data_IF_426388418226
#
_entry.id   IF_426388418226
#
_cell.length_a   1.000
_cell.length_b   1.000
_cell.length_c   1.000
_cell.angle_alpha   90.00
_cell.angle_beta   90.00
_cell.angle_gamma   90.00
#
_symmetry.space_group_name_H-M   'P 1'
#
loop_
_entity.id
_entity.type
_entity.pdbx_description
1 polymer ?
#
# COMPACT_ATOMS: atom_id res chain seq x y z
N UNK A 1 7.72 64.24 -100.51
CA UNK A 1 7.08 66.03 -100.19
C UNK A 1 7.60 66.33 -99.75
N UNK A 2 8.33 67.99 -101.23
CA UNK A 2 7.50 68.46 -101.68
C UNK A 2 7.24 69.72 -100.63
N UNK A 3 8.17 71.31 -100.65
CA UNK A 3 8.29 71.85 -101.80
C UNK A 3 9.33 72.77 -101.55
N UNK A 4 9.83 73.54 -102.79
CA UNK A 4 10.20 74.93 -102.70
C UNK A 4 11.52 75.88 -103.02
N UNK A 5 11.69 75.35 -104.71
CA UNK A 5 12.56 76.40 -105.21
C UNK A 5 11.82 78.16 -105.66
N UNK A 6 12.27 78.86 -105.92
CA UNK A 6 13.62 79.34 -107.12
C UNK A 6 13.57 80.98 -106.66
N UNK A 7 14.52 81.38 -107.82
CA UNK A 7 14.49 82.54 -108.64
C UNK A 7 15.54 84.42 -108.68
N UNK A 8 15.64 83.99 -110.03
CA UNK A 8 16.34 85.20 -110.85
C UNK A 8 17.93 86.20 -110.52
N UNK A 9 18.48 86.01 -111.57
CA UNK A 9 19.13 87.01 -112.50
C UNK A 9 19.04 88.08 -112.46
N UNK A 10 20.49 88.56 -114.00
CA UNK A 10 20.41 89.97 -114.52
C UNK A 10 21.38 90.02 -114.56
N UNK A 11 21.79 89.79 -116.03
CA UNK A 11 22.88 91.29 -116.67
C UNK A 11 22.31 92.24 -117.30
N UNK A 12 23.09 93.36 -117.54
CA UNK A 12 22.92 93.31 -119.10
C UNK A 12 23.79 94.76 -119.09
N UNK A 13 25.28 94.27 -119.99
CA UNK A 13 25.40 95.40 -121.12
C UNK A 13 24.91 97.04 -121.26
N UNK A 14 26.03 97.80 -122.62
CA UNK A 14 26.16 98.67 -122.95
C UNK A 14 26.50 100.10 -122.54
N UNK A 15 27.50 100.42 -122.88
CA UNK A 15 27.51 101.77 -124.51
C UNK A 15 28.53 102.36 -124.53
N UNK A 16 28.66 102.93 -125.91
CA UNK A 16 29.61 103.15 -126.77
C UNK A 16 30.73 104.19 -126.60
N UNK A 17 31.40 105.19 -127.18
CA UNK A 17 31.75 105.73 -128.12
C UNK A 17 32.96 106.37 -128.51
N UNK A 18 33.56 106.02 -130.09
CA UNK A 18 34.89 107.63 -130.42
C UNK A 18 35.93 107.74 -130.07
N UNK A 19 37.04 107.15 -131.03
CA UNK A 19 37.02 108.47 -132.03
C UNK A 19 38.24 108.96 -132.03
N UNK A 20 39.43 108.62 -132.75
CA UNK A 20 40.23 109.80 -133.29
C UNK A 20 41.83 110.48 -132.73
N UNK A 21 42.65 110.06 -133.35
CA UNK A 21 43.74 110.78 -133.35
C UNK A 21 44.28 111.82 -132.73
N UNK A 22 46.21 111.56 -132.49
CA UNK A 22 46.95 112.54 -132.37
C UNK A 22 47.46 112.61 -131.10
N UNK A 23 48.66 112.34 -130.67
CA UNK A 23 49.95 113.07 -129.89
C UNK A 23 50.50 113.90 -128.50
N UNK A 24 51.70 112.68 -128.00
CA UNK A 24 52.63 113.21 -127.41
C UNK A 24 52.46 112.56 -125.86
N UNK A 25 53.53 112.77 -125.47
CA UNK A 25 53.97 111.63 -123.76
C UNK A 25 54.19 112.59 -122.46
N UNK A 26 54.11 112.20 -121.63
CA UNK A 26 55.20 112.20 -120.22
C UNK A 26 54.90 111.14 -118.90
N UNK A 27 55.75 111.35 -118.01
CA UNK A 27 56.55 110.17 -117.28
C UNK A 27 56.39 110.10 -115.72
N UNK A 28 56.32 111.37 -115.44
CA UNK A 28 56.05 111.04 -113.66
C UNK A 28 54.76 110.69 -112.99
N UNK A 29 54.11 109.88 -114.18
CA UNK A 29 52.68 109.28 -113.23
C UNK A 29 53.07 108.23 -112.75
N UNK A 30 53.73 107.44 -112.86
CA UNK A 30 54.30 106.22 -112.98
C UNK A 30 55.33 105.95 -111.75
N UNK A 31 56.26 106.59 -111.02
CA UNK A 31 56.68 106.74 -109.84
C UNK A 31 55.97 106.56 -108.79
N UNK A 32 54.57 107.55 -108.22
CA UNK A 32 53.57 107.57 -107.18
C UNK A 32 53.29 106.09 -107.53
N UNK A 33 52.95 105.63 -108.46
CA UNK A 33 52.05 104.11 -108.23
C UNK A 33 53.16 103.19 -107.86
N UNK A 34 54.10 103.03 -107.77
CA UNK A 34 55.19 102.15 -107.29
C UNK A 34 55.18 102.01 -105.95
N UNK A 35 55.09 103.39 -105.01
CA UNK A 35 55.60 103.76 -103.88
C UNK A 35 54.43 103.19 -103.01
N UNK A 36 53.17 103.36 -103.61
CA UNK A 36 51.47 103.20 -103.37
C UNK A 36 51.70 101.48 -103.56
N UNK A 37 52.20 100.90 -104.02
CA UNK A 37 52.62 99.39 -104.41
C UNK A 37 53.17 98.79 -103.26
N UNK A 38 54.45 99.25 -102.90
CA UNK A 38 55.11 98.76 -101.39
C UNK A 38 53.96 99.02 -100.39
N UNK A 39 53.33 100.16 -99.80
CA UNK A 39 52.57 99.97 -98.98
C UNK A 39 51.62 99.24 -98.98
N UNK A 40 50.68 98.73 -99.77
CA UNK A 40 49.78 98.23 -100.15
C UNK A 40 50.19 96.78 -100.08
N UNK A 41 51.72 95.64 -100.36
CA UNK A 41 52.06 94.63 -99.86
C UNK A 41 52.70 94.33 -98.36
N UNK A 42 52.93 95.65 -97.59
CA UNK A 42 53.58 95.37 -96.47
C UNK A 42 52.22 95.62 -95.43
N UNK A 43 50.93 96.16 -95.97
CA UNK A 43 49.61 96.07 -95.50
C UNK A 43 48.88 94.73 -95.44
N UNK A 44 49.53 94.23 -96.78
CA UNK A 44 48.87 92.88 -97.32
C UNK A 44 49.49 91.80 -96.41
N UNK A 45 50.56 91.87 -95.84
CA UNK A 45 51.14 90.48 -94.94
C UNK A 45 50.95 91.02 -93.80
N UNK A 46 51.31 92.35 -92.92
CA UNK A 46 50.57 92.38 -92.02
C UNK A 46 48.91 91.92 -91.78
N UNK A 47 47.87 92.23 -92.93
CA UNK A 47 46.61 91.42 -92.83
C UNK A 47 47.00 90.09 -93.01
N UNK A 48 47.74 89.39 -93.32
CA UNK A 48 47.88 88.33 -93.56
C UNK A 48 47.78 87.38 -92.66
N UNK A 49 48.88 88.22 -91.47
CA UNK A 49 49.83 87.04 -90.65
C UNK A 49 48.33 88.27 -88.93
N UNK A 50 47.74 88.87 -89.39
CA UNK A 50 46.65 89.02 -88.64
C UNK A 50 45.40 88.00 -89.13
N UNK A 51 44.92 87.61 -90.03
CA UNK A 51 44.08 86.62 -90.26
C UNK A 51 44.51 85.11 -90.03
N UNK A 52 45.74 85.10 -90.14
CA UNK A 52 46.63 83.76 -89.45
C UNK A 52 46.46 83.63 -87.64
N UNK A 53 46.84 84.66 -87.44
CA UNK A 53 46.40 84.53 -85.98
C UNK A 53 44.90 84.40 -85.77
N UNK A 54 44.08 85.32 -86.46
CA UNK A 54 42.93 84.79 -86.46
C UNK A 54 42.51 83.30 -86.34
N UNK A 55 42.83 82.86 -87.58
CA UNK A 55 42.59 81.89 -87.75
C UNK A 55 43.17 80.75 -86.91
N UNK A 56 44.49 80.81 -86.24
CA UNK A 56 44.55 80.05 -85.09
C UNK A 56 43.54 80.22 -83.55
N UNK A 57 43.49 81.53 -83.81
CA UNK A 57 42.36 81.53 -82.51
C UNK A 57 41.32 81.15 -82.56
N UNK A 58 40.49 81.31 -84.34
CA UNK A 58 39.05 80.05 -84.11
C UNK A 58 39.48 79.00 -83.92
N UNK A 59 40.29 77.98 -84.40
CA UNK A 59 40.70 77.08 -84.38
C UNK A 59 40.83 76.69 -82.83
N UNK A 60 41.44 77.48 -81.89
CA UNK A 60 41.82 77.18 -80.71
C UNK A 60 40.21 76.76 -79.98
N UNK A 61 39.36 78.11 -80.61
CA UNK A 61 37.92 78.02 -80.08
C UNK A 61 36.99 77.20 -80.39
N UNK A 62 37.22 76.79 -81.91
CA UNK A 62 36.42 75.51 -82.03
C UNK A 62 37.00 74.21 -81.28
N UNK A 63 38.42 73.96 -81.11
CA UNK A 63 38.50 72.87 -80.54
C UNK A 63 37.96 72.69 -78.96
N UNK A 64 38.16 73.71 -79.19
CA UNK A 64 37.41 74.14 -77.09
C UNK A 64 36.15 74.01 -76.98
N UNK A 65 35.29 74.22 -78.20
CA UNK A 65 34.16 74.45 -78.31
C UNK A 65 33.36 72.77 -78.82
N UNK A 66 34.32 72.38 -78.87
CA UNK A 66 34.39 70.39 -79.55
C UNK A 66 34.55 69.89 -78.39
N UNK A 67 35.44 70.35 -77.17
CA UNK A 67 35.58 69.80 -75.98
C UNK A 67 34.24 69.67 -75.81
N UNK A 68 33.92 70.72 -75.30
CA UNK A 68 32.26 71.46 -74.33
C UNK A 68 31.62 70.70 -75.05
N UNK A 69 31.34 70.56 -76.54
CA UNK A 69 30.37 69.65 -77.11
C UNK A 69 30.47 68.10 -76.79
N UNK A 70 31.35 67.45 -76.80
CA UNK A 70 31.93 66.11 -76.45
C UNK A 70 31.26 65.61 -74.67
N UNK A 71 31.91 66.76 -74.20
CA UNK A 71 31.20 66.90 -72.38
C UNK A 71 29.79 66.57 -72.05
N UNK A 72 29.48 68.01 -72.98
CA UNK A 72 27.78 67.92 -72.95
C UNK A 72 26.94 66.63 -73.66
N UNK A 73 27.32 66.06 -74.49
CA UNK A 73 27.15 64.78 -74.88
C UNK A 73 27.25 63.96 -74.32
N UNK A 74 28.75 63.70 -73.38
CA UNK A 74 28.80 62.53 -72.51
C UNK A 74 27.87 62.74 -71.30
N UNK A 75 27.23 64.06 -70.90
CA UNK A 75 26.46 64.41 -69.95
C UNK A 75 25.11 63.64 -69.92
N UNK A 76 24.61 64.39 -71.46
CA UNK A 76 23.46 63.86 -71.87
C UNK A 76 23.18 62.34 -71.64
N UNK A 77 24.27 62.10 -72.65
CA UNK A 77 24.03 60.26 -72.31
C UNK A 77 24.00 59.70 -71.29
N UNK A 78 25.07 59.99 -70.03
CA UNK A 78 24.99 59.83 -68.48
C UNK A 78 23.57 60.08 -67.84
N UNK A 79 23.18 61.38 -68.23
CA UNK A 79 21.66 61.29 -67.66
C UNK A 79 20.40 60.46 -68.18
N UNK A 80 20.78 60.39 -69.25
CA UNK A 80 19.51 59.60 -70.25
C UNK A 80 20.09 58.01 -69.99
N UNK A 81 21.36 57.66 -69.57
CA UNK A 81 21.36 56.30 -69.02
C UNK A 81 20.62 56.45 -67.26
N UNK A 82 20.98 57.60 -66.14
CA UNK A 82 20.51 57.43 -65.04
C UNK A 82 18.73 57.58 -64.66
N UNK A 83 17.89 58.56 -65.97
CA UNK A 83 17.58 58.02 -65.95
C UNK A 83 16.21 56.89 -66.70
N UNK A 84 16.82 56.29 -67.43
CA UNK A 84 16.67 54.66 -67.62
C UNK A 84 16.73 54.01 -66.43
N UNK A 85 17.77 54.16 -65.53
CA UNK A 85 17.86 52.94 -64.46
C UNK A 85 17.05 53.48 -63.36
N UNK A 86 16.83 54.67 -62.89
CA UNK A 86 15.51 55.31 -62.00
C UNK A 86 14.55 54.98 -62.02
N UNK A 87 13.92 54.88 -63.99
CA UNK A 87 12.54 54.13 -64.23
C UNK A 87 12.66 52.87 -64.26
N UNK A 88 13.71 52.27 -64.60
CA UNK A 88 13.74 50.79 -64.37
C UNK A 88 13.71 50.15 -62.67
N UNK A 89 14.18 50.76 -62.00
CA UNK A 89 14.35 50.93 -60.22
C UNK A 89 13.27 51.07 -59.79
N UNK A 90 12.50 51.73 -60.23
CA UNK A 90 10.85 52.50 -60.14
C UNK A 90 10.44 51.21 -60.40
N UNK A 91 10.19 50.75 -61.57
CA UNK A 91 9.41 49.55 -61.78
C UNK A 91 9.99 48.78 -61.21
N UNK A 92 11.29 48.14 -60.76
CA UNK A 92 11.46 46.73 -60.04
C UNK A 92 10.65 47.04 -58.86
N UNK A 93 10.97 48.19 -58.13
CA UNK A 93 10.52 48.56 -56.43
C UNK A 93 8.99 48.24 -56.77
N UNK A 94 8.02 48.93 -57.36
CA UNK A 94 6.71 48.71 -57.85
C UNK A 94 6.15 47.49 -57.74
N UNK A 95 6.76 46.53 -58.83
CA UNK A 95 6.74 44.84 -59.15
C UNK A 95 7.44 44.37 -57.61
N UNK A 96 8.38 44.70 -56.96
CA UNK A 96 8.22 43.93 -55.52
C UNK A 96 7.31 44.20 -54.31
N UNK A 97 6.87 45.20 -54.57
CA UNK A 97 5.62 46.04 -53.76
C UNK A 97 4.30 45.29 -53.85
N UNK A 98 4.40 45.07 -54.86
CA UNK A 98 2.87 44.13 -55.64
C UNK A 98 2.69 42.72 -55.18
N UNK A 99 4.21 42.14 -55.56
CA UNK A 99 4.19 41.16 -55.41
C UNK A 99 4.77 40.69 -53.66
N UNK A 100 4.90 41.83 -52.60
CA UNK A 100 4.68 41.34 -51.10
C UNK A 100 3.66 41.15 -51.14
N UNK A 101 2.68 42.54 -51.37
CA UNK A 101 1.32 42.30 -51.57
C UNK A 101 0.32 41.25 -51.91
N UNK A 102 0.95 40.38 -52.73
CA UNK A 102 0.07 39.48 -53.21
C UNK A 102 0.60 38.05 -51.94
N UNK A 103 1.39 38.55 -52.44
CA UNK A 103 2.32 36.98 -50.86
C UNK A 103 1.79 36.66 -50.07
N UNK A 104 1.19 38.66 -49.20
CA UNK A 104 0.77 38.38 -48.23
C UNK A 104 -0.60 38.22 -48.48
N UNK A 105 -1.55 38.55 -49.08
CA UNK A 105 -2.91 38.41 -49.78
C UNK A 105 -3.29 36.75 -49.50
N UNK A 106 -2.28 36.42 -50.62
CA UNK A 106 -2.25 34.52 -50.61
C UNK A 106 -2.08 33.83 -49.57
N UNK A 107 -1.12 34.22 -48.28
CA UNK A 107 -0.93 33.43 -47.25
C UNK A 107 -2.00 33.52 -46.24
N UNK A 108 -2.96 34.90 -46.19
CA UNK A 108 -4.21 35.47 -45.58
C UNK A 108 -5.29 34.45 -46.20
N UNK A 109 -5.49 34.26 -47.51
CA UNK A 109 -6.09 33.30 -48.01
C UNK A 109 -5.89 32.15 -47.63
N UNK A 110 -4.79 31.58 -47.26
CA UNK A 110 -4.38 29.93 -47.15
C UNK A 110 -4.75 30.19 -45.63
N UNK A 111 -4.43 30.73 -44.84
CA UNK A 111 -5.17 30.94 -43.54
C UNK A 111 -6.27 30.73 -43.14
N UNK A 112 -7.03 31.42 -43.72
CA UNK A 112 -8.39 31.18 -43.97
C UNK A 112 -9.29 30.15 -44.49
N UNK A 113 -8.58 30.04 -45.27
CA UNK A 113 -8.73 28.61 -45.39
C UNK A 113 -8.63 27.48 -44.72
N UNK A 114 -7.55 27.51 -44.32
CA UNK A 114 -7.69 25.93 -43.21
C UNK A 114 -8.10 26.61 -41.67
N UNK A 115 -8.19 27.82 -41.33
CA UNK A 115 -9.64 28.38 -40.00
C UNK A 115 -11.11 28.00 -40.75
N UNK A 116 -11.50 28.00 -42.04
CA UNK A 116 -12.89 27.34 -42.51
C UNK A 116 -12.83 25.84 -42.10
N UNK A 117 -11.74 25.29 -43.03
CA UNK A 117 -11.35 24.14 -43.03
C UNK A 117 -11.63 22.96 -41.44
N UNK A 118 -11.09 24.15 -40.68
CA UNK A 118 -11.16 23.54 -39.08
C UNK A 118 -12.41 23.97 -38.48
N UNK A 119 -13.41 25.21 -38.96
CA UNK A 119 -14.40 25.14 -38.71
C UNK A 119 -15.42 24.07 -39.43
N UNK A 120 -15.37 23.67 -40.59
CA UNK A 120 -16.57 22.88 -41.46
C UNK A 120 -16.40 21.57 -40.63
N UNK A 121 -15.16 21.04 -40.15
CA UNK A 121 -14.98 19.68 -39.38
C UNK A 121 -15.38 20.20 -37.94
N UNK A 122 -15.05 21.02 -37.47
CA UNK A 122 -15.82 20.97 -35.71
C UNK A 122 -17.24 21.27 -35.76
N UNK A 123 -18.05 21.92 -36.59
CA UNK A 123 -19.35 22.06 -37.24
C UNK A 123 -19.89 20.31 -37.72
N UNK A 124 -19.45 19.43 -38.70
CA UNK A 124 -19.44 18.41 -38.73
C UNK A 124 -19.52 17.38 -37.29
N UNK A 125 -18.46 17.27 -36.58
CA UNK A 125 -18.26 16.99 -35.88
C UNK A 125 -19.29 16.85 -34.81
N UNK A 126 -19.68 18.17 -34.29
CA UNK A 126 -21.03 18.78 -33.83
C UNK A 126 -22.42 18.29 -34.08
N UNK A 127 -22.14 18.09 -35.65
CA UNK A 127 -24.08 17.58 -36.16
C UNK A 127 -24.01 16.14 -35.80
N UNK A 128 -23.09 15.24 -35.93
CA UNK A 128 -22.37 13.41 -35.63
C UNK A 128 -23.36 13.56 -33.98
N UNK A 129 -22.57 14.57 -33.19
CA UNK A 129 -22.77 14.61 -31.92
C UNK A 129 -24.46 14.52 -30.98
N UNK A 130 -24.84 15.91 -32.24
CA UNK A 130 -26.11 16.03 -31.98
C UNK A 130 -26.84 14.84 -32.35
N UNK A 131 -26.83 14.07 -33.96
CA UNK A 131 -27.55 12.95 -34.09
C UNK A 131 -27.14 12.10 -33.59
N UNK A 132 -26.52 11.27 -32.25
CA UNK A 132 -26.29 10.63 -31.86
C UNK A 132 -27.57 10.96 -30.12
N UNK A 133 -27.32 12.00 -29.96
CA UNK A 133 -28.26 12.70 -29.00
C UNK A 133 -30.13 12.71 -29.35
N UNK A 134 -30.36 12.41 -30.56
CA UNK A 134 -31.71 12.70 -31.14
C UNK A 134 -32.03 11.11 -31.15
N UNK A 135 -31.32 9.97 -30.73
CA UNK A 135 -31.25 8.57 -30.44
C UNK A 135 -32.46 8.66 -28.47
N UNK A 136 -31.38 9.20 -28.30
CA UNK A 136 -31.77 9.11 -26.58
C UNK A 136 -32.70 9.91 -26.73
N UNK A 137 -33.22 11.01 -26.85
CA UNK A 137 -34.34 12.03 -27.17
C UNK A 137 -35.71 10.93 -27.81
N UNK A 138 -35.47 10.22 -28.60
CA UNK A 138 -36.52 9.21 -29.79
C UNK A 138 -36.98 8.30 -28.50
N UNK A 139 -35.63 7.74 -27.61
CA UNK A 139 -36.27 6.62 -26.76
C UNK A 139 -36.68 7.55 -25.54
N UNK A 140 -36.38 8.37 -25.19
CA UNK A 140 -37.45 9.52 -24.07
C UNK A 140 -38.40 9.64 -24.30
N UNK A 141 -38.59 9.99 -25.53
CA UNK A 141 -40.25 10.80 -25.74
C UNK A 141 -40.84 9.28 -25.88
N UNK A 142 -40.47 7.66 -26.42
CA UNK A 142 -41.13 6.34 -26.47
C UNK A 142 -41.51 6.09 -25.23
N UNK A 143 -40.61 6.49 -23.90
CA UNK A 143 -40.76 6.33 -22.51
C UNK A 143 -42.02 7.63 -21.96
N UNK A 144 -42.20 8.23 -22.60
CA UNK A 144 -43.00 9.17 -22.10
C UNK A 144 -44.21 9.07 -22.38
N UNK A 145 -44.35 7.92 -23.92
CA UNK A 145 -45.42 7.49 -24.39
C UNK A 145 -45.93 6.19 -23.72
N UNK A 146 -45.15 5.51 -23.08
CA UNK A 146 -44.85 4.16 -22.22
C UNK A 146 -45.73 4.45 -21.14
N UNK A 147 -45.58 5.40 -20.82
CA UNK A 147 -45.61 6.13 -18.70
C UNK A 147 -46.36 6.91 -18.75
N UNK A 148 -47.02 7.55 -17.53
CA UNK A 148 -48.13 8.34 -17.39
C UNK A 148 -47.53 9.63 -17.16
N UNK A 149 -46.19 9.92 -18.01
CA UNK A 149 -45.73 11.27 -17.90
C UNK A 149 -46.04 12.05 -19.05
N UNK A 150 -46.53 13.59 -18.63
CA UNK A 150 -46.46 14.45 -19.67
C UNK A 150 -46.05 15.08 -20.70
N UNK A 151 -44.38 15.12 -19.57
CA UNK A 151 -43.06 15.75 -20.53
C UNK A 151 -42.04 14.67 -20.06
N UNK A 152 -41.03 14.93 -20.63
CA UNK A 152 -39.69 14.08 -20.76
C UNK A 152 -38.73 15.09 -19.73
N UNK A 153 -39.26 16.18 -18.99
CA UNK A 153 -38.38 16.81 -18.56
C UNK A 153 -39.31 16.27 -17.16
N UNK A 154 -40.28 16.01 -16.55
CA UNK A 154 -41.13 15.34 -15.52
C UNK A 154 -40.38 13.89 -15.27
N UNK A 155 -40.36 13.16 -16.49
CA UNK A 155 -40.13 11.67 -16.62
C UNK A 155 -38.40 11.87 -15.74
N UNK A 156 -37.05 12.91 -15.94
CA UNK A 156 -36.19 12.61 -15.95
C UNK A 156 -36.20 13.35 -14.61
N UNK A 157 -37.01 14.36 -13.75
CA UNK A 157 -36.97 14.90 -12.16
C UNK A 157 -37.83 13.48 -11.48
N UNK A 158 -37.92 12.61 -12.12
CA UNK A 158 -38.78 11.25 -11.14
C UNK A 158 -37.92 10.51 -11.32
N UNK A 159 -36.92 10.24 -12.90
CA UNK A 159 -35.87 9.39 -12.82
C UNK A 159 -34.45 10.12 -11.40
N UNK A 160 -34.61 10.67 -11.84
CA UNK A 160 -33.51 12.07 -10.68
C UNK A 160 -33.70 11.29 -9.35
N UNK A 161 -34.90 11.61 -9.03
CA UNK A 161 -35.42 11.66 -7.60
C UNK A 161 -35.22 10.09 -7.28
N UNK A 162 -35.47 9.07 -8.03
CA UNK A 162 -35.61 7.33 -8.19
C UNK A 162 -34.12 7.54 -7.37
N UNK A 163 -33.12 7.87 -8.70
CA UNK A 163 -32.01 7.76 -8.68
C UNK A 163 -31.52 7.83 -6.85
N UNK A 164 -31.90 9.49 -6.26
CA UNK A 164 -31.51 9.93 -5.09
C UNK A 164 -31.84 8.81 -4.12
N UNK A 165 -33.39 8.93 -4.30
CA UNK A 165 -33.52 7.89 -3.11
C UNK A 165 -32.88 6.66 -3.30
N UNK A 166 -32.24 5.91 -4.59
CA UNK A 166 -32.19 4.83 -4.14
C UNK A 166 -30.42 4.91 -3.58
N UNK A 167 -29.69 5.80 -4.02
CA UNK A 167 -28.15 6.42 -3.35
C UNK A 167 -28.64 6.62 -1.61
N UNK A 168 -29.47 7.48 -1.31
CA UNK A 168 -29.88 7.63 0.00
C UNK A 168 -29.93 6.66 1.33
N UNK A 169 -30.98 5.15 0.53
CA UNK A 169 -31.10 3.79 0.90
C UNK A 169 -30.15 3.14 0.72
N UNK A 170 -29.11 3.19 -0.19
CA UNK A 170 -27.94 2.44 -0.39
C UNK A 170 -27.03 2.60 1.03
N UNK A 171 -26.76 3.99 0.98
CA UNK A 171 -25.83 4.41 2.15
C UNK A 171 -26.77 4.39 3.79
N UNK A 172 -28.40 3.91 3.95
CA UNK A 172 -28.37 3.83 5.08
C UNK A 172 -28.60 2.29 4.99
N UNK A 173 -28.62 1.38 3.84
CA UNK A 173 -28.23 -0.32 4.15
C UNK A 173 -27.29 -0.27 4.89
N UNK A 174 -26.10 0.05 3.87
CA UNK A 174 -24.62 0.41 4.63
C UNK A 174 -24.38 0.35 5.97
N UNK A 175 -25.25 1.65 6.48
CA UNK A 175 -25.22 1.99 7.76
C UNK A 175 -25.53 0.87 8.76
N UNK A 176 -26.79 -0.07 8.33
CA UNK A 176 -27.35 -0.91 9.24
C UNK A 176 -26.33 -2.22 8.90
N UNK A 177 -25.49 -2.81 8.03
CA UNK A 177 -24.95 -3.48 7.99
C UNK A 177 -23.89 -3.78 8.18
N UNK A 178 -23.20 -2.13 8.81
CA UNK A 178 -22.32 -1.94 9.64
C UNK A 178 -22.48 -1.86 10.96
N UNK A 179 -23.47 -1.65 11.40
CA UNK A 179 -24.15 -1.44 12.83
C UNK A 179 -24.46 -3.37 12.82
N UNK A 180 -25.03 -4.09 12.26
CA UNK A 180 -24.96 -5.72 12.12
C UNK A 180 -23.97 -6.08 12.62
N UNK A 181 -22.71 -5.65 11.33
CA UNK A 181 -21.56 -6.30 11.55
C UNK A 181 -20.90 -6.25 13.06
N UNK A 182 -21.01 -4.70 13.75
CA UNK A 182 -20.40 -4.67 15.06
C UNK A 182 -20.78 -5.18 15.69
N UNK A 183 -22.14 -5.56 16.16
CA UNK A 183 -22.85 -5.68 16.91
C UNK A 183 -22.38 -7.82 17.35
N UNK A 184 -22.67 -8.21 15.78
CA UNK A 184 -22.29 -8.91 15.82
C UNK A 184 -20.67 -9.77 16.28
N UNK A 185 -20.12 -8.62 16.12
CA UNK A 185 -18.24 -8.86 16.00
C UNK A 185 -18.09 -8.83 17.89
N UNK A 186 -19.00 -7.83 18.39
CA UNK A 186 -19.01 -7.90 19.89
C UNK A 186 -19.15 -9.29 20.46
N UNK A 187 -20.57 -9.82 20.05
CA UNK A 187 -21.78 -11.09 19.95
C UNK A 187 -20.66 -12.11 20.32
N UNK A 188 -19.51 -12.00 19.30
CA UNK A 188 -18.37 -13.06 19.34
C UNK A 188 -17.55 -13.05 20.26
N UNK A 189 -17.46 -11.83 20.39
CA UNK A 189 -15.99 -11.30 21.46
C UNK A 189 -16.67 -11.93 22.98
N UNK A 190 -18.10 -11.40 23.29
CA UNK A 190 -18.21 -11.80 24.56
C UNK A 190 -18.39 -13.07 24.92
N UNK A 191 -19.24 -13.66 23.85
CA UNK A 191 -19.01 -15.52 23.86
C UNK A 191 -17.93 -15.88 23.93
N UNK A 192 -16.76 -15.91 23.49
CA UNK A 192 -15.23 -16.08 23.62
C UNK A 192 -14.97 -16.10 25.04
N UNK A 193 -15.26 -14.40 25.53
CA UNK A 193 -14.84 -14.33 26.83
C UNK A 193 -15.88 -15.79 27.71
N UNK A 194 -17.14 -15.77 27.53
CA UNK A 194 -17.90 -16.46 28.79
C UNK A 194 -17.76 -18.06 27.91
N UNK A 195 -17.24 -18.11 27.33
CA UNK A 195 -16.18 -19.86 26.81
C UNK A 195 -15.04 -19.55 27.85
N UNK A 196 -14.27 -18.50 27.56
CA UNK A 196 -13.17 -19.28 28.26
C UNK A 196 -13.56 -18.87 30.07
N UNK A 197 -14.19 -18.41 30.39
CA UNK A 197 -14.60 -18.23 32.18
C UNK A 197 -15.01 -19.49 32.44
N UNK A 198 -16.24 -20.35 31.38
CA UNK A 198 -16.55 -21.31 31.79
C UNK A 198 -15.90 -22.49 31.50
N UNK A 199 -14.99 -22.62 30.82
CA UNK A 199 -13.46 -23.36 30.83
C UNK A 199 -12.30 -23.01 32.27
N UNK A 200 -12.54 -22.27 32.69
CA UNK A 200 -11.70 -21.87 33.62
C UNK A 200 -12.75 -22.47 34.79
N UNK A 201 -13.84 -21.89 35.45
CA UNK A 201 -14.68 -22.67 36.58
C UNK A 201 -14.85 -24.55 35.91
N UNK A 202 -14.74 -24.63 35.33
CA UNK A 202 -14.90 -26.05 34.89
C UNK A 202 -13.43 -26.80 35.08
N UNK A 203 -12.19 -26.51 35.32
CA UNK A 203 -11.08 -26.44 35.47
C UNK A 203 -10.75 -26.34 37.35
N UNK A 204 -11.26 -25.47 37.71
CA UNK A 204 -11.28 -25.35 38.90
C UNK A 204 -12.72 -26.07 39.72
N UNK A 205 -13.76 -26.60 39.32
CA UNK A 205 -14.23 -27.51 39.70
C UNK A 205 -13.63 -28.55 39.55
N UNK A 206 -12.63 -29.33 38.62
CA UNK A 206 -12.30 -30.42 38.40
C UNK A 206 -10.95 -30.60 39.68
N UNK A 207 -10.07 -29.26 39.80
CA UNK A 207 -9.14 -29.47 40.77
C UNK A 207 -10.26 -29.54 42.32
N UNK A 208 -10.90 -29.08 42.77
CA UNK A 208 -12.30 -29.25 43.94
C UNK A 208 -12.33 -30.61 44.03
N UNK A 209 -12.95 -30.96 42.98
CA UNK A 209 -13.50 -32.52 42.70
C UNK A 209 -11.98 -33.68 43.44
N UNK A 210 -11.21 -33.37 42.68
CA UNK A 210 -9.80 -33.94 42.93
C UNK A 210 -9.35 -33.88 44.31
N UNK A 211 -9.44 -32.76 45.05
CA UNK A 211 -9.18 -32.61 46.41
C UNK A 211 -9.86 -33.35 46.69
N UNK A 212 -11.44 -33.37 46.93
CA UNK A 212 -12.21 -33.84 47.75
C UNK A 212 -12.48 -35.60 47.54
N UNK A 213 -12.49 -35.86 45.86
CA UNK A 213 -12.04 -37.44 46.28
C UNK A 213 -10.13 -38.13 47.01
N UNK A 214 -9.50 -37.59 46.84
CA UNK A 214 -8.18 -37.62 47.45
C UNK A 214 -8.45 -37.56 49.27
N UNK A 215 -8.99 -35.94 49.83
CA UNK A 215 -9.46 -36.17 50.86
C UNK A 215 -10.54 -37.83 51.18
N UNK A 216 -11.41 -38.08 50.59
CA UNK A 216 -12.39 -39.22 50.84
C UNK A 216 -11.64 -40.30 51.03
N UNK A 217 -10.51 -40.24 50.22
CA UNK A 217 -9.72 -41.42 49.83
C UNK A 217 -9.03 -41.93 50.85
N UNK A 218 -8.51 -40.70 51.38
CA UNK A 218 -8.00 -41.14 53.11
C UNK A 218 -8.34 -40.94 54.30
N UNK A 219 -9.58 -40.42 54.49
CA UNK A 219 -10.68 -40.52 55.34
C UNK A 219 -11.18 -41.81 55.17
N UNK A 220 -11.45 -42.76 54.65
CA UNK A 220 -12.02 -43.76 54.16
C UNK A 220 -10.69 -45.25 54.67
N UNK A 221 -9.47 -44.42 54.62
CA UNK A 221 -8.40 -45.41 54.95
C UNK A 221 -7.76 -45.03 56.57
N UNK A 222 -8.29 -44.34 56.85
CA UNK A 222 -8.13 -43.62 58.42
C UNK A 222 -9.33 -44.21 59.04
N UNK A 223 -10.20 -44.27 58.10
CA UNK A 223 -11.90 -45.30 59.01
C UNK A 223 -11.19 -47.24 59.38
N UNK A 224 -10.49 -47.26 58.11
CA UNK A 224 -10.33 -49.14 58.22
C UNK A 224 -9.65 -49.05 58.77
N UNK A 225 -8.20 -48.21 59.27
CA UNK A 225 -7.28 -48.59 59.91
C UNK A 225 -7.92 -48.41 61.57
N UNK A 226 -8.96 -47.30 62.09
CA UNK A 226 -10.00 -47.41 63.15
C UNK A 226 -10.35 -48.52 63.18
N UNK A 227 -11.01 -48.61 62.70
CA UNK A 227 -11.96 -50.40 62.72
C UNK A 227 -11.13 -51.37 62.59
N UNK A 228 -9.87 -51.91 62.31
CA UNK A 228 -9.11 -52.56 62.61
C UNK A 228 -8.40 -52.83 63.69
N UNK A 229 -8.22 -51.16 64.64
CA UNK A 229 -7.69 -51.41 65.98
C UNK A 229 -9.06 -51.41 66.70
N UNK A 230 -9.93 -51.24 66.44
CA UNK A 230 -11.54 -51.86 67.40
C UNK A 230 -11.14 -52.82 67.14
N UNK A 231 -11.17 -53.78 66.40
CA UNK A 231 -11.62 -55.13 66.33
C UNK A 231 -10.52 -55.95 66.78
N UNK A 232 -9.15 -55.32 66.80
CA UNK A 232 -7.98 -55.76 67.65
C UNK A 232 -8.58 -55.72 69.25
N UNK A 233 -9.07 -54.67 69.46
CA UNK A 233 -9.08 -54.07 70.95
C UNK A 233 -10.01 -54.99 71.17
N UNK A 234 -11.32 -54.59 70.91
CA UNK A 234 -12.67 -55.90 71.59
C UNK A 234 -12.07 -57.61 71.26
N UNK A 235 -10.64 -58.00 70.42
CA UNK A 235 -10.16 -59.22 70.23
C UNK A 235 -9.79 -59.29 71.56
N UNK A 236 -9.17 -58.71 71.47
CA UNK A 236 -7.63 -58.25 72.89
C UNK A 236 -8.65 -58.87 74.16
N UNK A 237 -9.62 -57.68 74.49
CA UNK A 237 -10.56 -57.36 75.62
C UNK A 237 -11.27 -58.69 76.27
N UNK A 238 -12.09 -59.56 74.82
CA UNK A 238 -12.58 -61.07 75.10
C UNK A 238 -11.39 -61.83 75.60
N UNK A 239 -10.09 -62.09 75.10
CA UNK A 239 -9.38 -62.68 75.45
C UNK A 239 -8.87 -62.63 76.72
N UNK A 240 -8.94 -61.24 77.11
CA UNK A 240 -8.36 -61.24 78.60
C UNK A 240 -9.33 -61.70 79.40
N UNK A 241 -10.72 -61.26 79.05
CA UNK A 241 -12.59 -61.90 80.03
C UNK A 241 -12.37 -63.06 80.23
N UNK A 242 -11.54 -63.95 78.86
CA UNK A 242 -11.95 -65.32 78.86
C UNK A 242 -11.02 -65.86 79.95
N UNK A 243 -9.73 -65.37 80.04
CA UNK A 243 -8.28 -65.48 80.53
C UNK A 243 -9.21 -65.05 82.35
N UNK A 244 -9.50 -64.45 82.03
CA UNK A 244 -10.20 -63.81 83.94
C UNK A 244 -11.30 -64.81 84.64
N UNK A 245 -11.83 -65.25 83.61
CA UNK A 245 -12.72 -66.28 84.08
C UNK A 245 -12.41 -67.18 84.30
N UNK A 246 -11.23 -67.59 83.60
CA UNK A 246 -10.35 -69.10 83.72
C UNK A 246 -9.85 -68.77 84.99
N UNK A 247 -8.71 -68.07 85.08
CA UNK A 247 -8.28 -67.99 86.39
C UNK A 247 -9.21 -67.77 87.46
N UNK A 248 -10.12 -67.18 87.61
CA UNK A 248 -11.37 -67.07 89.07
C UNK A 248 -11.75 -68.88 88.99
N UNK A 249 -12.65 -69.46 87.87
CA UNK A 249 -12.57 -70.96 87.47
C UNK A 249 -12.03 -71.66 88.39
N UNK A 250 -10.75 -71.68 88.11
CA UNK A 250 -9.47 -72.26 88.75
C UNK A 250 -8.80 -72.14 89.54
N UNK A 251 -8.96 -71.02 90.71
CA UNK A 251 -9.13 -70.35 91.79
C UNK A 251 -10.27 -71.13 93.04
N UNK A 252 -11.29 -70.89 92.40
CA UNK A 252 -12.64 -71.75 93.02
C UNK A 252 -12.48 -72.96 93.14
N UNK A 253 -11.71 -73.67 92.23
CA UNK A 253 -11.40 -75.12 92.03
C UNK A 253 -10.61 -75.32 93.18
N UNK A 254 -9.64 -74.54 93.60
CA UNK A 254 -8.70 -74.39 94.53
C UNK A 254 -8.73 -74.62 96.26
N UNK A 255 -10.28 -74.54 96.16
CA UNK A 255 -11.18 -73.66 97.66
C UNK A 255 -10.83 -72.32 97.86
N UNK A 256 -10.65 -71.33 96.79
CA UNK A 256 -10.51 -69.85 97.04
C UNK A 256 -12.38 -69.43 97.21
N UNK A 257 -12.54 -69.03 98.16
CA UNK A 257 -13.96 -68.27 98.30
C UNK A 257 -13.78 -66.63 97.76
N UNK A 258 -14.35 -66.35 97.06
CA UNK A 258 -14.60 -64.98 96.14
C UNK A 258 -15.13 -63.85 97.03
N UNK A 259 -14.43 -62.91 97.56
CA UNK A 259 -14.82 -61.78 98.43
C UNK A 259 -16.29 -61.89 98.28
N UNK A 260 -17.50 -61.94 97.64
CA UNK A 260 -18.34 -61.64 97.34
C UNK A 260 -19.26 -63.02 98.06
N UNK A 261 -18.72 -63.90 98.16
CA UNK A 261 -19.85 -65.02 99.02
C UNK A 261 -19.15 -64.97 100.69
N UNK A 262 -18.22 -64.44 100.53
CA UNK A 262 -18.06 -64.10 102.51
C UNK A 262 -18.86 -63.04 102.82
N UNK A 263 -19.67 -61.92 101.97
CA UNK A 263 -20.24 -61.19 102.39
C UNK A 263 -21.50 -61.65 102.68
N UNK A 264 -21.81 -62.69 102.44
CA UNK A 264 -23.31 -63.12 102.72
C UNK A 264 -23.12 -64.77 103.65
N UNK A 265 -21.88 -65.33 104.08
CA UNK A 265 -21.43 -65.98 105.35
C UNK A 265 -20.53 -65.55 106.34
N UNK A 266 -20.33 -64.14 106.14
CA UNK A 266 -19.75 -63.67 107.61
C UNK A 266 -20.94 -63.38 108.62
N UNK A 267 -21.64 -64.32 109.06
CA UNK A 267 -22.32 -64.82 110.47
C UNK A 267 -21.97 -66.51 111.02
N UNK A 268 -20.54 -66.54 110.67
CA UNK A 268 -20.52 -67.95 111.71
C UNK A 268 -18.65 -68.06 112.03
N UNK A 269 -18.31 -67.58 112.93
CA UNK A 269 -17.26 -68.09 114.05
C UNK A 269 -15.96 -68.74 113.04
N UNK A 270 -15.18 -67.88 113.67
CA UNK A 270 -13.50 -68.12 114.18
C UNK A 270 -12.62 -68.23 113.17
N UNK A 271 -11.67 -67.50 113.32
CA UNK A 271 -10.18 -67.21 113.18
C UNK A 271 -9.75 -68.39 112.57
N UNK A 272 -9.97 -67.81 110.89
CA UNK A 272 -8.81 -68.37 109.91
C UNK A 272 -8.90 -67.21 108.97
N UNK A 273 -7.44 -66.52 108.57
CA UNK A 273 -6.92 -65.83 107.69
C UNK A 273 -7.31 -66.16 106.45
N UNK A 274 -8.05 -66.43 105.63
CA UNK A 274 -8.24 -66.61 104.50
C UNK A 274 -8.95 -64.95 104.31
N UNK A 275 -7.99 -64.40 103.85
CA UNK A 275 -8.23 -62.89 102.84
C UNK A 275 -9.03 -63.56 102.09
N UNK A 276 -10.02 -63.19 101.46
CA UNK A 276 -11.28 -63.57 100.28
C UNK A 276 -10.55 -62.39 99.18
N UNK A 277 -10.21 -63.06 97.97
CA UNK A 277 -9.60 -62.37 96.97
C UNK A 277 -10.62 -61.38 96.61
N UNK A 278 -10.48 -60.22 95.90
CA UNK A 278 -11.47 -59.91 94.98
C UNK A 278 -11.61 -60.15 93.44
N UNK A 279 -12.65 -60.32 93.20
CA UNK A 279 -13.15 -60.91 91.96
C UNK A 279 -12.55 -60.45 90.74
N UNK A 280 -12.15 -59.18 90.78
CA UNK A 280 -11.51 -58.05 89.98
C UNK A 280 -9.81 -58.43 90.10
N UNK A 281 -9.42 -58.75 91.09
CA UNK A 281 -7.82 -58.91 91.12
C UNK A 281 -7.40 -60.05 91.03
N UNK A 282 -7.09 -60.57 89.43
CA UNK A 282 -6.57 -62.06 88.81
C UNK A 282 -5.53 -62.28 89.48
N UNK A 283 -4.67 -60.98 89.50
CA UNK A 283 -3.05 -61.12 89.92
C UNK A 283 -3.18 -62.37 90.96
N UNK A 284 -3.58 -61.36 92.03
CA UNK A 284 -3.86 -61.90 93.25
C UNK A 284 -4.62 -63.86 93.73
N UNK A 285 -5.65 -63.76 93.03
CA UNK A 285 -5.87 -65.08 92.53
C UNK A 285 -4.79 -66.13 91.92
N UNK A 286 -4.20 -65.85 90.83
CA UNK A 286 -3.37 -66.92 90.27
C UNK A 286 -2.30 -66.79 91.06
N UNK A 287 -1.79 -65.85 91.92
CA UNK A 287 -0.37 -66.35 93.42
C UNK A 287 -1.27 -67.16 93.83
N UNK A 288 -2.13 -67.10 94.28
CA UNK A 288 -2.96 -68.05 95.75
C UNK A 288 -3.22 -69.49 94.85
N UNK A 289 -3.62 -69.97 93.62
CA UNK A 289 -3.51 -70.71 92.79
C UNK A 289 -1.88 -71.41 92.75
N UNK A 290 -1.30 -70.19 92.17
CA UNK A 290 0.46 -71.24 92.03
C UNK A 290 0.93 -71.40 93.42
N UNK A 291 0.67 -71.21 94.70
CA UNK A 291 0.60 -71.56 95.99
C UNK A 291 0.20 -72.81 96.45
N UNK A 292 -0.85 -73.16 95.81
CA UNK A 292 -2.29 -74.32 95.93
C UNK A 292 -0.99 -75.53 95.19
N UNK A 293 -0.66 -75.30 93.69
CA UNK A 293 0.11 -76.00 92.78
C UNK A 293 1.27 -76.41 92.97
N UNK A 294 2.06 -75.29 93.84
CA UNK A 294 3.21 -75.58 94.53
C UNK A 294 3.34 -76.93 95.45
N UNK A 295 1.85 -76.40 96.47
CA UNK A 295 1.70 -77.04 97.72
C UNK A 295 1.53 -78.53 97.55
N UNK A 296 0.70 -78.81 96.57
CA UNK A 296 0.12 -80.04 96.14
C UNK A 296 1.17 -81.25 95.52
N UNK A 297 2.15 -80.19 94.87
CA UNK A 297 3.33 -80.73 94.16
C UNK A 297 4.34 -81.03 95.07
N UNK A 298 4.37 -80.63 96.55
CA UNK A 298 5.44 -81.31 97.20
C UNK A 298 4.60 -82.10 97.90
N UNK A 299 3.63 -82.09 98.26
CA UNK A 299 2.84 -83.37 99.00
C UNK A 299 2.78 -84.77 97.61
N UNK A 300 2.29 -84.58 96.77
CA UNK A 300 2.47 -85.46 95.57
C UNK A 300 4.38 -85.86 95.74
N UNK A 301 5.37 -84.90 95.32
CA UNK A 301 6.14 -85.79 95.47
C UNK A 301 6.72 -86.42 97.04
N UNK A 302 6.59 -86.02 98.15
CA UNK A 302 7.04 -86.45 99.68
C UNK A 302 5.97 -87.79 99.15
N UNK A 303 4.81 -87.90 98.23
CA UNK A 303 4.02 -89.00 98.16
C UNK A 303 4.45 -90.59 96.98
N UNK A 304 5.68 -89.80 96.29
CA UNK A 304 6.24 -90.42 95.56
C UNK A 304 7.34 -91.67 95.73
N UNK A 305 7.02 -92.98 95.80
CA UNK A 305 7.69 -94.09 96.17
C UNK A 305 8.29 -94.65 95.25
N UNK A 306 9.56 -94.80 94.81
CA UNK A 306 10.46 -95.36 93.82
C UNK A 306 10.41 -96.35 92.64
N UNK A 307 8.60 -96.46 92.59
CA UNK A 307 8.25 -97.88 92.01
C UNK A 307 7.33 -97.00 90.86
N UNK A 308 6.96 -95.71 90.19
CA UNK A 308 6.23 -95.58 89.12
C UNK A 308 6.89 -94.89 87.44
N UNK A 309 8.28 -95.90 87.57
CA UNK A 309 9.13 -95.33 86.36
C UNK A 309 9.05 -96.44 85.55
N UNK A 310 7.88 -97.00 85.47
CA UNK A 310 7.78 -98.22 84.26
C UNK A 310 6.87 -98.55 83.63
N UNK A 311 5.73 -96.91 83.44
CA UNK A 311 4.56 -97.30 82.71
C UNK A 311 3.98 -95.83 81.86
N UNK A 312 5.18 -95.32 82.05
CA UNK A 312 4.99 -93.93 81.04
C UNK A 312 5.53 -93.42 79.72
N UNK A 313 7.44 -94.80 79.88
CA UNK A 313 7.90 -94.43 78.90
C UNK A 313 7.53 -95.20 77.65
N UNK A 314 6.32 -96.02 77.85
CA UNK A 314 6.01 -97.06 76.29
C UNK A 314 4.78 -96.28 75.58
N UNK A 315 4.17 -94.81 76.33
CA UNK A 315 3.15 -94.29 75.39
C UNK A 315 3.77 -92.86 74.89
N UNK A 316 5.02 -92.60 74.96
CA UNK A 316 6.26 -91.68 74.42
C UNK A 316 6.60 -91.92 72.90
N UNK A 317 6.56 -93.08 72.49
CA UNK A 317 7.22 -93.67 71.47
C UNK A 317 5.62 -93.96 70.18
N UNK A 318 4.88 -94.26 70.73
CA UNK A 318 3.83 -94.19 69.56
C UNK A 318 3.07 -93.09 68.93
N UNK A 319 2.84 -91.60 69.32
CA UNK A 319 2.37 -90.52 69.52
C UNK A 319 3.88 -89.55 68.18
N UNK A 320 4.59 -90.42 67.77
CA UNK A 320 5.63 -89.92 67.30
C UNK A 320 5.58 -89.83 65.36
N UNK A 321 5.04 -91.07 65.18
CA UNK A 321 4.75 -91.17 63.91
C UNK A 321 3.56 -90.53 63.33
N UNK A 322 2.47 -89.83 63.73
CA UNK A 322 1.51 -89.22 62.91
C UNK A 322 1.54 -88.14 62.72
N UNK A 323 2.75 -86.85 62.51
CA UNK A 323 2.73 -85.75 62.78
C UNK A 323 3.78 -85.44 61.39
N UNK A 324 3.61 -86.26 60.46
CA UNK A 324 4.15 -85.89 59.04
C UNK A 324 3.16 -86.04 57.74
N UNK A 325 3.23 -84.50 57.63
CA UNK A 325 2.27 -84.50 55.96
C UNK A 325 1.02 -83.81 55.96
N UNK A 326 1.00 -82.43 56.37
CA UNK A 326 0.06 -81.57 55.75
C UNK A 326 0.54 -80.14 55.30
N UNK A 327 1.57 -80.91 53.47
CA UNK A 327 2.22 -78.91 53.00
C UNK A 327 0.87 -78.97 52.89
N UNK A 328 0.08 -77.72 52.88
CA UNK A 328 -0.92 -77.03 52.36
C UNK A 328 0.05 -75.43 51.33
N UNK A 329 -0.29 -75.99 50.19
CA UNK A 329 0.21 -75.54 48.44
C UNK A 329 -0.03 -73.81 48.70
N UNK A 330 0.60 -73.08 48.65
CA UNK A 330 0.67 -71.80 48.19
C UNK A 330 0.53 -71.23 46.55
N UNK A 331 -0.75 -71.15 46.40
CA UNK A 331 -0.95 -70.94 44.63
C UNK A 331 -2.78 -70.19 45.02
N UNK A 332 -2.17 -68.89 44.63
CA UNK A 332 -3.04 -67.93 44.12
C UNK A 332 -2.18 -66.52 43.36
N UNK A 333 -1.86 -66.38 42.61
CA UNK A 333 -2.62 -65.19 41.10
C UNK A 333 -2.69 -63.97 41.64
N UNK A 334 -2.22 -63.16 40.76
CA UNK A 334 -2.94 -61.61 40.52
C UNK A 334 -4.01 -61.20 41.07
N UNK A 335 -3.50 -59.84 40.98
CA UNK A 335 -4.25 -58.95 41.09
C UNK A 335 -3.16 -57.14 40.00
N UNK A 336 -3.36 -56.91 38.79
CA UNK A 336 -2.99 -55.86 38.52
C UNK A 336 -3.65 -54.70 39.27
N UNK A 337 -2.60 -53.51 39.53
CA UNK A 337 -2.87 -51.78 38.94
C UNK A 337 -2.19 -51.20 38.65
#
# INVERSE_FOLDING_TARGET
MSLSKPVHKLSPDLFERSGSAESKFNKTTLLFDLQKRRREDEGLTAALEEREQKLESLHQCRDELHKVHQKVQKLKSSFDTFLKNEDADRAVEKAEKERKEVLQKTKEIERLKKEKAELIEGSQQLKLDLQSHTIYQDILEQMVKLTKFKDVDLLTDYVESLLRLKDQLSVRERAVQEQVYNMKKELVALNDQHHLLQLQKNNELSQLQTELDDTRSETLLWERKWTQIQETAAKKTLQLGQIKIAILNLFEMTGGTSSEEEEEEEKKEGEGEDEGVDLNDAEKQLDKIMVFIHDYANVVKQHQTPSQHQTLSTLTDVQKSDNVNVRITSRSKHVSF
#
